data_IF_026279309393
#
_entry.id   IF_026279309393
#
_cell.length_a   1.000
_cell.length_b   1.000
_cell.length_c   1.000
_cell.angle_alpha   90.00
_cell.angle_beta   90.00
_cell.angle_gamma   90.00
#
_symmetry.space_group_name_H-M   'P 1'
#
loop_
_entity.id
_entity.type
_entity.pdbx_description
1 polymer ?
#
# COMPACT_ATOMS: atom_id res chain seq x y z
N UNK A 1 -7.66 10.58 5.77
CA UNK A 1 -8.31 10.81 4.09
C UNK A 1 -8.94 12.54 4.01
N UNK A 2 -8.66 12.85 3.05
CA UNK A 2 -8.67 14.49 2.74
C UNK A 2 -9.84 14.09 1.70
N UNK A 3 -11.07 15.42 1.44
CA UNK A 3 -11.60 15.99 0.38
C UNK A 3 -11.41 17.51 0.15
N UNK A 4 -11.27 17.62 -1.18
CA UNK A 4 -11.41 19.13 -1.71
C UNK A 4 -11.98 19.50 -2.50
N UNK A 5 -12.71 20.66 -2.41
CA UNK A 5 -13.42 21.38 -3.23
C UNK A 5 -12.70 22.05 -4.08
N UNK A 6 -12.45 21.45 -5.97
CA UNK A 6 -11.36 22.69 -6.87
C UNK A 6 -13.05 23.90 -6.93
N UNK A 7 -12.24 24.89 -7.37
CA UNK A 7 -13.03 26.24 -8.20
C UNK A 7 -13.29 25.48 -9.60
N UNK A 8 -14.40 25.71 -9.85
CA UNK A 8 -14.49 25.72 -11.15
C UNK A 8 -13.97 25.62 -12.69
N UNK A 9 -13.05 27.23 -12.26
CA UNK A 9 -12.24 27.52 -13.20
C UNK A 9 -10.73 27.18 -13.40
N UNK A 10 -10.75 25.74 -12.75
CA UNK A 10 -9.12 25.26 -12.46
C UNK A 10 -9.26 24.74 -13.86
N UNK A 11 -8.47 24.86 -15.04
CA UNK A 11 -8.02 24.23 -16.32
C UNK A 11 -7.57 22.43 -15.78
N UNK A 12 -7.58 21.51 -15.96
CA UNK A 12 -7.35 20.11 -15.16
C UNK A 12 -5.87 20.04 -14.93
N UNK A 13 -5.22 19.49 -13.84
CA UNK A 13 -4.38 19.13 -13.48
C UNK A 13 -3.15 18.58 -14.54
N UNK A 14 -1.89 19.32 -14.93
CA UNK A 14 -1.67 19.14 -16.50
C UNK A 14 -0.67 17.67 -15.72
N UNK A 15 -0.82 16.63 -16.22
CA UNK A 15 -0.23 15.15 -16.45
C UNK A 15 1.04 15.04 -17.19
N UNK A 16 2.01 14.81 -15.72
CA UNK A 16 3.56 14.95 -16.63
C UNK A 16 3.85 14.09 -17.97
N UNK A 17 4.09 14.76 -19.13
CA UNK A 17 5.02 14.28 -19.74
C UNK A 17 6.20 14.24 -19.66
N UNK A 18 6.60 13.07 -19.60
CA UNK A 18 8.02 12.35 -19.78
C UNK A 18 7.87 11.33 -21.26
N UNK A 19 8.46 12.35 -22.53
CA UNK A 19 8.52 11.57 -23.61
C UNK A 19 9.37 10.51 -23.79
N UNK A 20 8.71 9.13 -23.50
CA UNK A 20 10.00 8.16 -23.51
C UNK A 20 9.83 7.33 -25.34
N UNK A 21 11.12 7.18 -25.23
CA UNK A 21 11.59 6.73 -27.01
C UNK A 21 11.20 5.35 -26.93
N UNK A 22 10.40 4.31 -27.50
CA UNK A 22 10.14 3.58 -27.97
C UNK A 22 11.45 2.65 -28.47
N UNK A 23 11.95 1.81 -28.43
CA UNK A 23 12.56 0.41 -29.46
C UNK A 23 11.85 -0.58 -28.84
N UNK A 24 11.26 -1.28 -30.16
CA UNK A 24 10.89 -3.40 -29.87
C UNK A 24 11.81 -3.85 -30.18
N UNK A 25 11.48 -4.62 -29.62
CA UNK A 25 12.07 -6.03 -29.81
C UNK A 25 10.66 -7.43 -30.20
N UNK A 26 10.95 -8.53 -30.83
CA UNK A 26 10.13 -9.39 -31.68
C UNK A 26 10.32 -10.83 -30.71
N UNK A 27 9.23 -11.51 -30.74
CA UNK A 27 9.04 -13.29 -31.83
C UNK A 27 9.72 -14.01 -30.33
N UNK A 28 8.96 -14.89 -29.80
CA UNK A 28 8.05 -15.77 -29.63
C UNK A 28 7.83 -17.13 -28.51
N UNK A 29 6.65 -17.46 -27.94
CA UNK A 29 6.11 -18.42 -28.03
C UNK A 29 6.57 -19.38 -26.87
N UNK A 30 5.72 -20.29 -26.53
CA UNK A 30 4.64 -20.83 -26.02
C UNK A 30 4.38 -21.20 -24.84
N UNK A 31 3.42 -21.27 -24.12
CA UNK A 31 2.04 -22.07 -23.60
C UNK A 31 2.75 -22.76 -21.48
N UNK A 32 2.37 -22.56 -20.48
CA UNK A 32 1.41 -23.58 -19.70
C UNK A 32 0.28 -22.80 -18.72
N UNK A 33 -0.73 -23.60 -19.06
CA UNK A 33 -1.87 -23.20 -18.04
C UNK A 33 -1.64 -23.68 -16.98
N UNK A 34 -2.00 -22.06 -16.18
CA UNK A 34 -2.18 -21.95 -14.54
C UNK A 34 -3.97 -20.93 -14.58
N UNK A 35 -4.77 -21.66 -13.75
CA UNK A 35 -5.94 -20.96 -13.69
C UNK A 35 -5.59 -20.49 -12.31
N UNK A 36 -5.76 -18.95 -12.93
CA UNK A 36 -5.79 -17.69 -11.86
C UNK A 36 -7.12 -16.83 -12.04
N UNK A 37 -7.51 -17.20 -10.98
CA UNK A 37 -8.57 -16.11 -10.54
C UNK A 37 -8.26 -15.05 -11.56
N UNK A 38 -9.50 -14.72 -12.77
CA UNK A 38 -9.66 -13.11 -13.86
C UNK A 38 -9.06 -12.32 -12.50
N UNK A 39 -8.42 -11.22 -12.95
CA UNK A 39 -7.66 -9.96 -12.08
C UNK A 39 -8.38 -9.49 -13.38
N UNK A 40 -9.82 -9.03 -13.00
CA UNK A 40 -10.86 -8.46 -13.82
C UNK A 40 -10.24 -6.53 -13.87
N UNK A 41 -9.42 -6.17 -15.42
CA UNK A 41 -8.90 -5.06 -15.26
C UNK A 41 -9.77 -3.91 -15.26
N UNK A 42 -10.28 -3.82 -14.60
CA UNK A 42 -11.68 -2.95 -14.21
C UNK A 42 -11.09 -1.34 -15.08
N UNK A 43 -11.42 -1.12 -16.38
CA UNK A 43 -10.81 -0.05 -16.88
C UNK A 43 -11.67 0.64 -17.43
N UNK A 44 -11.30 1.84 -18.60
CA UNK A 44 -12.10 3.05 -19.14
C UNK A 44 -13.47 2.28 -20.09
N UNK A 45 -13.28 0.97 -20.57
CA UNK A 45 -14.16 0.56 -21.33
C UNK A 45 -15.12 -0.17 -20.60
N UNK A 46 -14.80 -0.82 -19.24
CA UNK A 46 -15.81 -0.65 -18.17
C UNK A 46 -16.65 0.43 -17.83
N UNK A 47 -15.91 1.42 -17.12
CA UNK A 47 -16.87 2.55 -16.90
C UNK A 47 -17.47 3.35 -18.09
N UNK A 48 -17.42 3.04 -19.32
CA UNK A 48 -18.07 3.64 -20.69
C UNK A 48 -19.48 2.61 -20.71
N UNK A 49 -19.01 1.33 -20.68
CA UNK A 49 -19.78 0.10 -20.50
C UNK A 49 -21.02 0.21 -19.72
N UNK A 50 -20.32 0.56 -18.37
CA UNK A 50 -21.65 0.88 -17.81
C UNK A 50 -22.62 2.20 -17.50
N UNK A 51 -21.60 3.40 -18.33
CA UNK A 51 -22.33 4.38 -19.14
C UNK A 51 -23.04 4.41 -20.19
N UNK A 52 -23.52 3.21 -20.96
CA UNK A 52 -23.84 2.59 -22.28
C UNK A 52 -25.21 2.38 -21.83
N UNK A 53 -25.51 2.50 -20.41
CA UNK A 53 -27.28 2.50 -20.16
C UNK A 53 -27.89 0.97 -20.07
N UNK A 54 -27.57 -0.48 -20.02
CA UNK A 54 -28.22 -1.42 -19.79
C UNK A 54 -28.77 -1.51 -18.36
N UNK A 55 -30.22 -0.45 -18.33
CA UNK A 55 -30.40 -0.17 -16.50
C UNK A 55 -31.09 -1.22 -16.15
N UNK A 56 -31.59 -2.49 -16.36
CA UNK A 56 -32.27 -3.45 -16.18
C UNK A 56 -31.61 -4.05 -14.21
N UNK A 57 -30.90 -4.14 -14.16
CA UNK A 57 -30.80 -4.58 -12.64
C UNK A 57 -29.62 -3.53 -11.43
N UNK A 58 -29.64 -2.33 -12.09
CA UNK A 58 -28.77 -1.35 -10.91
C UNK A 58 -29.94 -0.79 -9.50
N UNK A 59 -30.76 -1.64 -8.90
CA UNK A 59 -31.20 -1.43 -7.51
C UNK A 59 -29.65 -0.43 -7.10
N UNK A 60 -30.19 0.60 -6.40
CA UNK A 60 -29.28 1.87 -5.51
C UNK A 60 -29.08 1.61 -4.50
N UNK A 61 -30.33 0.80 -3.79
CA UNK A 61 -30.02 -0.03 -2.37
C UNK A 61 -29.11 -1.01 -2.52
N UNK A 62 -28.76 -1.99 -3.78
CA UNK A 62 -28.12 -3.05 -3.83
C UNK A 62 -26.22 -2.63 -3.16
N UNK A 63 -26.06 -3.06 -1.75
CA UNK A 63 -24.54 -3.23 -1.55
C UNK A 63 -23.91 -3.52 -1.83
N UNK A 64 -24.68 -4.88 -2.17
CA UNK A 64 -23.71 -6.29 -2.34
C UNK A 64 -22.20 -6.53 -3.03
N UNK A 65 -22.18 -5.48 -3.96
CA UNK A 65 -20.53 -5.34 -4.56
C UNK A 65 -19.68 -4.40 -3.71
N UNK A 66 -20.21 -3.63 -2.90
CA UNK A 66 -19.48 -2.61 -2.04
C UNK A 66 -18.57 -3.88 -1.11
N UNK A 67 -20.07 -4.27 -0.31
CA UNK A 67 -19.34 -5.59 0.60
C UNK A 67 -18.35 -6.77 -0.01
N UNK A 68 -18.26 -7.15 -1.13
CA UNK A 68 -17.97 -7.81 -1.49
C UNK A 68 -16.32 -7.48 -2.03
N UNK A 69 -16.33 -5.70 -1.64
CA UNK A 69 -14.90 -5.32 -2.08
C UNK A 69 -14.18 -5.13 -0.40
N UNK A 70 -15.20 -5.02 0.86
CA UNK A 70 -14.95 -4.48 1.80
C UNK A 70 -14.30 -6.38 2.66
N UNK A 71 -14.83 -6.89 1.95
CA UNK A 71 -14.56 -8.57 2.78
C UNK A 71 -12.86 -8.93 1.93
N UNK A 72 -12.98 -8.66 0.69
CA UNK A 72 -11.82 -8.69 -0.35
C UNK A 72 -10.69 -7.94 0.40
N UNK A 73 -10.80 -7.21 0.75
CA UNK A 73 -9.72 -6.04 2.03
C UNK A 73 -9.60 -6.78 3.64
N UNK A 74 -10.30 -7.44 3.86
CA UNK A 74 -10.37 -8.20 5.07
C UNK A 74 -10.05 -9.26 5.41
N UNK A 75 -10.15 -10.78 4.81
CA UNK A 75 -10.00 -11.89 4.64
C UNK A 75 -8.42 -12.17 4.96
N UNK A 76 -7.50 -11.59 4.91
CA UNK A 76 -6.58 -11.95 5.81
C UNK A 76 -6.16 -12.35 7.35
N UNK A 77 -7.58 -11.64 7.73
CA UNK A 77 -7.95 -11.62 9.14
C UNK A 77 -8.55 -12.61 10.15
N UNK A 78 -9.50 -13.60 9.18
CA UNK A 78 -10.28 -14.78 9.23
C UNK A 78 -9.87 -15.94 8.67
N UNK A 79 -9.16 -16.11 7.44
CA UNK A 79 -9.52 -17.57 6.79
C UNK A 79 -7.66 -18.31 6.98
N UNK A 80 -6.71 -16.69 6.78
CA UNK A 80 -5.33 -17.11 6.76
C UNK A 80 -4.62 -16.96 8.08
N UNK A 81 -5.32 -16.54 9.52
CA UNK A 81 -4.40 -16.28 10.69
C UNK A 81 -3.76 -17.62 10.84
N UNK A 82 -3.76 -18.76 10.84
CA UNK A 82 -3.08 -19.36 10.76
C UNK A 82 -2.19 -19.58 10.39
N UNK A 83 -1.81 -19.43 9.48
CA UNK A 83 -0.83 -18.98 8.07
C UNK A 83 0.81 -18.69 8.65
N UNK A 84 0.22 -17.33 9.48
CA UNK A 84 1.41 -16.19 9.89
C UNK A 84 1.49 -16.54 11.79
N UNK A 85 2.51 -15.95 12.42
CA UNK A 85 3.24 -15.26 13.68
C UNK A 85 2.96 -14.21 13.83
N UNK A 86 2.78 -13.74 15.29
CA UNK A 86 2.83 -12.55 15.22
C UNK A 86 4.53 -11.85 15.66
N UNK A 87 4.76 -10.92 15.00
CA UNK A 87 6.34 -10.53 14.87
C UNK A 87 6.19 -9.14 16.05
N UNK A 88 7.03 -9.41 17.32
CA UNK A 88 6.91 -8.37 18.30
C UNK A 88 8.46 -7.97 18.27
N UNK A 89 8.07 -6.71 19.09
CA UNK A 89 9.49 -5.68 19.26
C UNK A 89 8.98 -5.41 20.54
N UNK A 90 9.55 -5.19 21.74
CA UNK A 90 9.50 -4.84 22.91
C UNK A 90 8.31 -5.34 23.60
N UNK A 91 7.83 -6.87 23.48
CA UNK A 91 6.68 -7.17 23.80
C UNK A 91 5.43 -6.56 22.56
N UNK A 92 5.76 -5.97 22.04
CA UNK A 92 4.12 -5.41 21.84
C UNK A 92 4.42 -5.88 20.28
N UNK A 93 3.22 -6.43 19.34
CA UNK A 93 2.76 -6.89 17.82
C UNK A 93 2.76 -5.98 17.34
N UNK A 94 3.89 -5.85 16.43
CA UNK A 94 4.02 -4.82 15.26
C UNK A 94 3.74 -5.38 13.89
N UNK A 95 3.45 -6.28 13.93
CA UNK A 95 2.89 -6.95 12.73
C UNK A 95 2.96 -8.65 12.42
N UNK A 96 2.97 -9.41 11.97
CA UNK A 96 2.62 -10.59 10.84
C UNK A 96 3.64 -11.59 10.65
N UNK A 97 4.20 -12.33 10.47
CA UNK A 97 4.69 -12.82 9.13
C UNK A 97 4.59 -14.26 9.04
N UNK A 98 4.55 -14.66 7.62
CA UNK A 98 4.09 -16.27 7.04
C UNK A 98 4.92 -16.78 7.39
N UNK A 99 4.47 -18.03 7.97
CA UNK A 99 5.03 -19.37 8.39
C UNK A 99 6.34 -19.55 7.01
N UNK A 100 6.15 -19.68 6.11
CA UNK A 100 6.73 -20.05 5.17
C UNK A 100 8.06 -19.04 4.61
N UNK A 101 8.08 -17.73 5.41
CA UNK A 101 8.86 -16.85 5.47
C UNK A 101 10.02 -16.55 6.35
N UNK A 102 9.57 -17.21 7.65
CA UNK A 102 10.70 -17.71 8.94
C UNK A 102 11.65 -18.64 8.65
N UNK A 103 11.98 -19.47 7.58
CA UNK A 103 12.65 -20.26 7.13
C UNK A 103 13.84 -19.76 6.66
N UNK A 104 14.01 -18.27 6.09
CA UNK A 104 14.57 -17.22 5.42
C UNK A 104 15.38 -16.34 6.56
N UNK A 105 14.68 -15.91 7.72
CA UNK A 105 14.52 -15.10 9.16
C UNK A 105 15.78 -15.98 9.72
N UNK A 106 15.49 -17.61 10.00
CA UNK A 106 15.78 -18.31 10.97
C UNK A 106 17.46 -18.37 10.84
N UNK A 107 18.04 -17.71 9.49
CA UNK A 107 19.88 -17.61 8.91
C UNK A 107 20.16 -16.60 9.87
N UNK A 108 19.71 -15.18 10.27
CA UNK A 108 20.30 -14.18 10.93
C UNK A 108 19.99 -14.50 12.25
N UNK A 109 20.28 -15.28 13.08
CA UNK A 109 19.80 -15.34 14.43
C UNK A 109 20.56 -14.62 15.84
N UNK A 110 21.55 -13.50 14.93
CA UNK A 110 22.05 -12.33 15.63
C UNK A 110 20.74 -11.07 15.44
N UNK A 111 20.13 -11.68 14.52
CA UNK A 111 18.62 -9.93 14.23
C UNK A 111 17.37 -10.72 14.82
N UNK A 112 17.33 -11.74 14.61
CA UNK A 112 15.79 -12.76 14.89
C UNK A 112 15.72 -13.92 15.92
N UNK A 113 15.01 -13.58 16.93
CA UNK A 113 14.62 -14.89 17.79
C UNK A 113 13.36 -15.30 17.65
N UNK A 114 13.51 -16.82 17.09
CA UNK A 114 12.27 -17.45 16.71
C UNK A 114 11.87 -18.47 17.55
N UNK A 115 10.77 -18.04 18.20
CA UNK A 115 9.91 -19.01 19.33
C UNK A 115 9.20 -20.12 18.87
N UNK A 116 9.39 -21.26 18.89
CA UNK A 116 8.18 -22.68 18.65
C UNK A 116 7.99 -22.70 20.23
N UNK A 117 6.37 -22.67 20.18
CA UNK A 117 5.52 -23.25 21.60
C UNK A 117 5.30 -24.61 21.72
N UNK A 118 6.35 -25.14 21.37
CA UNK A 118 6.18 -26.80 21.89
C UNK A 118 6.65 -26.91 23.24
N UNK A 119 7.21 -26.27 24.06
CA UNK A 119 7.52 -26.63 25.43
C UNK A 119 6.66 -26.04 26.20
N UNK A 120 5.69 -26.11 26.49
CA UNK A 120 4.30 -26.03 27.72
C UNK A 120 4.55 -24.54 28.37
N UNK A 121 5.22 -23.60 27.42
CA UNK A 121 5.09 -21.96 27.62
C UNK A 121 4.04 -21.34 26.99
N UNK A 122 3.19 -20.80 27.60
CA UNK A 122 1.80 -20.16 27.25
C UNK A 122 1.82 -19.31 25.84
N UNK A 123 2.97 -19.25 25.28
CA UNK A 123 3.26 -18.08 24.06
C UNK A 123 3.31 -19.20 23.08
N UNK A 124 2.55 -18.95 22.17
CA UNK A 124 2.56 -19.90 20.59
C UNK A 124 3.72 -19.45 20.01
N UNK A 125 4.03 -19.89 18.82
CA UNK A 125 4.68 -19.71 17.87
C UNK A 125 4.65 -18.25 17.57
N UNK A 126 6.37 -17.36 17.60
CA UNK A 126 6.60 -16.15 17.86
C UNK A 126 7.86 -15.77 16.80
N UNK A 127 8.11 -14.45 16.20
CA UNK A 127 9.47 -13.81 15.81
C UNK A 127 9.53 -12.59 16.75
N UNK A 128 10.79 -12.08 16.94
CA UNK A 128 11.24 -11.53 17.64
C UNK A 128 12.94 -10.67 17.41
N UNK A 129 12.82 -9.46 17.42
CA UNK A 129 13.99 -8.89 17.22
C UNK A 129 15.20 -9.40 18.63
N UNK A 130 16.57 -9.94 18.26
CA UNK A 130 16.99 -10.48 18.56
C UNK A 130 17.67 -9.24 20.23
N UNK A 131 17.67 -9.71 21.35
CA UNK A 131 18.31 -8.73 22.40
C UNK A 131 19.28 -7.70 22.86
N UNK A 132 19.38 -7.61 21.96
CA UNK A 132 20.98 -6.99 21.17
C UNK A 132 20.80 -5.46 21.19
N UNK A 133 19.93 -5.65 20.10
CA UNK A 133 19.20 -5.13 18.80
C UNK A 133 18.43 -3.79 19.83
N UNK A 134 18.92 -3.02 20.55
CA UNK A 134 18.29 -1.64 21.70
C UNK A 134 17.91 -0.89 21.10
N UNK A 135 18.01 0.13 20.08
CA UNK A 135 18.10 1.45 19.27
C UNK A 135 17.55 1.30 17.92
N UNK A 136 16.24 2.35 18.15
CA UNK A 136 15.79 1.91 16.39
C UNK A 136 16.44 2.04 14.90
N UNK A 137 17.84 2.86 15.38
CA UNK A 137 18.78 2.94 14.39
C UNK A 137 19.59 1.47 13.98
N UNK A 138 19.67 0.32 15.30
CA UNK A 138 20.60 -0.70 15.03
C UNK A 138 19.55 -1.09 14.97
N UNK A 139 18.34 -1.53 14.70
CA UNK A 139 17.21 -1.93 14.36
C UNK A 139 16.86 -2.20 12.97
N UNK A 140 16.81 -0.86 12.75
CA UNK A 140 16.83 -0.90 11.24
C UNK A 140 17.94 -0.52 10.37
N UNK A 141 19.07 -0.97 10.83
CA UNK A 141 20.32 -1.37 10.35
C UNK A 141 20.93 -2.74 9.79
N UNK A 142 20.10 -3.91 11.20
CA UNK A 142 20.30 -5.04 11.12
C UNK A 142 19.05 -5.47 9.67
N UNK A 143 17.93 -5.10 10.59
CA UNK A 143 16.81 -5.55 9.52
C UNK A 143 17.03 -5.31 7.70
N UNK A 144 17.48 -4.44 7.44
CA UNK A 144 17.35 -3.79 6.65
C UNK A 144 18.63 -4.51 5.95
N UNK A 145 19.77 -4.76 6.19
CA UNK A 145 21.16 -5.74 6.38
C UNK A 145 20.70 -7.42 5.36
N UNK A 146 19.84 -7.55 6.45
CA UNK A 146 18.89 -8.65 6.19
C UNK A 146 18.31 -9.23 5.00
N UNK A 147 17.07 -7.63 4.90
CA UNK A 147 16.77 -7.80 3.60
C UNK A 147 17.18 -7.37 2.36
N UNK A 148 18.47 -6.85 2.44
CA UNK A 148 19.78 -6.64 1.38
C UNK A 148 19.99 -8.32 1.00
N UNK A 149 20.59 -9.02 2.23
CA UNK A 149 20.55 -9.96 1.68
C UNK A 149 19.39 -11.00 0.93
N UNK A 150 18.49 -11.14 1.46
CA UNK A 150 17.12 -12.00 1.03
C UNK A 150 16.78 -11.52 -0.17
N UNK A 151 16.88 -10.47 -0.56
CA UNK A 151 16.38 -9.24 -1.87
C UNK A 151 15.90 -9.60 -2.84
N UNK A 152 16.23 -11.31 -3.32
CA UNK A 152 15.82 -12.07 -4.21
C UNK A 152 14.29 -12.42 -3.74
N UNK A 153 14.07 -12.55 -2.71
CA UNK A 153 12.53 -12.66 -2.13
C UNK A 153 11.61 -11.63 -2.56
N UNK A 154 12.26 -10.40 -2.32
CA UNK A 154 11.69 -9.23 -2.08
C UNK A 154 11.74 -8.43 -3.22
N UNK A 155 11.27 -8.42 -4.33
CA UNK A 155 11.52 -7.73 -5.22
C UNK A 155 10.83 -6.41 -5.41
N UNK A 156 11.20 -5.17 -6.22
CA UNK A 156 10.87 -3.81 -6.21
C UNK A 156 11.13 -3.19 -4.77
N UNK A 157 12.05 -2.87 -4.23
CA UNK A 157 12.77 -2.15 -3.32
C UNK A 157 12.64 -0.69 -3.69
N UNK A 158 12.38 -0.01 -3.01
CA UNK A 158 11.87 1.74 -3.17
C UNK A 158 12.87 2.52 -3.04
N UNK A 159 14.05 2.22 -2.08
CA UNK A 159 14.83 2.81 -1.08
C UNK A 159 13.74 4.00 -0.52
N UNK A 160 12.88 3.53 0.37
CA UNK A 160 11.41 4.51 1.44
C UNK A 160 11.28 3.43 2.28
N UNK A 161 11.86 4.24 3.45
CA UNK A 161 12.32 3.60 4.62
C UNK A 161 10.33 4.06 5.01
N UNK A 162 9.69 2.99 5.83
CA UNK A 162 8.16 3.06 6.49
C UNK A 162 8.63 2.56 7.95
N UNK A 163 7.66 3.83 8.81
CA UNK A 163 7.49 3.53 10.19
C UNK A 163 7.15 1.90 10.72
N UNK A 164 7.49 1.02 11.63
CA UNK A 164 7.47 -0.01 12.24
C UNK A 164 6.81 0.46 13.60
N UNK A 165 5.49 0.26 13.76
CA UNK A 165 5.03 0.85 15.33
C UNK A 165 3.77 -0.25 15.60
N UNK A 166 3.19 -0.21 17.12
CA UNK A 166 2.04 -1.12 17.01
C UNK A 166 0.43 -0.67 16.79
N UNK A 167 0.66 0.95 16.67
CA UNK A 167 -0.72 1.23 16.22
C UNK A 167 -0.23 3.10 15.42
N UNK A 168 -1.50 3.40 14.79
CA UNK A 168 -0.92 4.94 14.21
C UNK A 168 -0.75 6.32 15.56
N UNK A 169 0.39 6.91 15.44
CA UNK A 169 0.62 7.33 16.40
C UNK A 169 1.47 7.28 17.65
N UNK A 170 1.65 5.99 17.58
CA UNK A 170 2.30 5.58 18.32
C UNK A 170 4.01 5.50 18.65
N UNK A 171 4.96 5.44 19.17
CA UNK A 171 6.23 5.44 19.20
C UNK A 171 6.84 4.29 17.82
N UNK A 172 7.82 4.81 17.63
CA UNK A 172 8.44 4.03 15.75
C UNK A 172 9.83 3.21 16.80
N UNK A 173 9.54 1.86 16.78
CA UNK A 173 10.31 0.66 17.43
C UNK A 173 11.48 0.56 16.02
N UNK A 174 11.33 1.10 14.98
CA UNK A 174 12.43 0.72 14.04
C UNK A 174 11.77 1.24 12.47
N UNK A 175 12.51 1.05 11.13
CA UNK A 175 12.37 1.85 10.50
C UNK A 175 12.66 0.65 9.21
N UNK A 176 11.52 0.27 8.56
CA UNK A 176 11.70 -1.05 7.21
C UNK A 176 11.34 -0.69 5.94
N UNK A 177 12.18 -1.04 5.14
CA UNK A 177 12.56 -0.93 3.35
C UNK A 177 10.71 -1.08 3.02
N UNK A 178 10.20 0.11 2.56
CA UNK A 178 8.44 -0.36 2.19
C UNK A 178 8.15 -1.69 0.91
N UNK A 179 9.06 -2.18 0.42
CA UNK A 179 8.90 -3.34 -0.48
C UNK A 179 8.83 -4.90 0.50
N UNK A 180 9.61 -4.49 1.82
CA UNK A 180 9.74 -5.72 2.82
C UNK A 180 8.59 -5.62 3.81
N UNK A 181 7.56 -4.54 3.70
CA UNK A 181 6.56 -4.20 4.74
C UNK A 181 5.01 -5.38 4.47
N UNK A 182 4.83 -5.57 3.27
CA UNK A 182 3.75 -7.19 3.35
C UNK A 182 4.48 -8.19 3.44
N UNK A 183 6.00 -8.54 3.73
CA UNK A 183 6.32 -9.94 4.71
C UNK A 183 6.47 -10.00 6.04
N UNK A 184 7.08 -9.03 6.42
CA UNK A 184 7.18 -8.49 7.90
C UNK A 184 5.61 -8.46 8.55
N UNK A 185 4.46 -7.93 7.72
CA UNK A 185 3.00 -7.76 8.32
C UNK A 185 2.56 -6.73 8.83
N UNK A 186 3.83 -5.50 8.44
CA UNK A 186 3.17 -4.78 9.16
C UNK A 186 2.71 -3.70 9.09
N UNK A 187 1.74 -2.90 9.71
CA UNK A 187 0.77 -1.62 9.52
C UNK A 187 1.52 -0.91 8.71
N UNK A 188 0.97 -0.44 7.61
CA UNK A 188 1.45 0.47 6.76
C UNK A 188 0.53 1.17 6.46
N UNK A 189 0.81 2.80 6.62
CA UNK A 189 0.37 4.24 6.77
C UNK A 189 0.25 4.21 4.60
N UNK A 190 -0.92 5.64 4.67
CA UNK A 190 -0.98 6.41 3.30
C UNK A 190 -1.91 7.56 3.31
N UNK A 191 -1.83 8.55 2.43
CA UNK A 191 -2.44 9.31 2.39
C UNK A 191 -3.61 9.41 0.91
N UNK A 192 -4.43 9.81 1.30
CA UNK A 192 -5.65 9.31 0.10
C UNK A 192 -6.42 10.89 0.31
N UNK A 193 -6.37 11.33 -1.31
CA UNK A 193 -7.58 12.90 -1.17
C UNK A 193 -8.13 12.46 -2.65
N UNK A 194 -9.37 12.62 -2.48
CA UNK A 194 -10.37 13.16 -2.69
C UNK A 194 -10.75 14.16 -3.68
N UNK A 195 -10.77 14.38 -4.72
CA UNK A 195 -10.97 16.40 -5.29
C UNK A 195 -12.30 15.90 -6.06
N UNK A 196 -12.96 17.11 -5.94
CA UNK A 196 -14.19 17.28 -6.44
C UNK A 196 -14.37 18.72 -7.20
N UNK A 197 -15.09 18.90 -8.01
CA UNK A 197 -15.59 20.30 -8.86
C UNK A 197 -17.11 19.81 -9.02
N UNK A 198 -17.77 21.21 -8.44
CA UNK A 198 -19.32 21.94 -8.99
C UNK A 198 -19.42 22.50 -10.12
N UNK A 199 -19.97 22.16 -10.85
CA UNK A 199 -20.39 22.82 -12.29
C UNK A 199 -22.09 22.63 -12.36
N UNK A 200 -22.59 23.52 -13.15
CA UNK A 200 -24.07 23.77 -12.98
C UNK A 200 -24.75 22.32 -12.09
N UNK A 201 -24.69 23.15 -11.21
CA UNK A 201 -25.21 21.93 -9.79
C UNK A 201 -24.37 20.82 -9.56
N UNK A 202 -24.20 19.99 -10.21
CA UNK A 202 -23.69 18.96 -10.50
C UNK A 202 -22.00 18.84 -9.46
N UNK A 203 -21.80 17.74 -9.46
CA UNK A 203 -20.93 17.33 -8.35
C UNK A 203 -19.99 16.29 -9.50
N UNK A 204 -18.63 16.31 -9.40
CA UNK A 204 -17.62 16.25 -10.55
C UNK A 204 -16.75 15.17 -9.51
N UNK A 205 -16.07 14.26 -9.57
CA UNK A 205 -15.04 13.73 -8.70
C UNK A 205 -13.74 13.42 -10.03
N UNK A 206 -12.79 14.05 -10.09
CA UNK A 206 -11.38 13.40 -10.35
C UNK A 206 -10.82 12.13 -10.03
N UNK A 207 -11.01 11.53 -10.77
CA UNK A 207 -10.88 10.15 -10.90
C UNK A 207 -9.02 10.17 -11.40
N UNK A 208 -8.14 9.47 -10.97
CA UNK A 208 -6.67 8.96 -11.07
C UNK A 208 -6.63 7.65 -11.95
N UNK A 209 -5.63 7.90 -12.92
CA UNK A 209 -5.16 6.50 -13.83
C UNK A 209 -4.40 6.19 -13.58
N UNK A 210 -3.95 5.10 -12.95
CA UNK A 210 -2.65 4.76 -12.46
C UNK A 210 -1.60 4.15 -13.81
N UNK A 211 -0.52 4.55 -14.00
CA UNK A 211 0.18 4.33 -15.31
C UNK A 211 0.78 2.67 -15.44
N UNK A 212 0.37 2.52 -16.56
CA UNK A 212 1.11 0.90 -16.41
C UNK A 212 2.47 0.91 -16.52
N UNK A 213 3.24 1.76 -16.10
CA UNK A 213 4.62 1.51 -15.34
C UNK A 213 4.23 0.89 -14.05
N UNK A 214 3.24 1.34 -13.19
CA UNK A 214 3.55 1.16 -11.74
C UNK A 214 3.37 -0.20 -11.67
N UNK A 215 4.36 -0.95 -10.52
CA UNK A 215 4.65 -2.57 -10.43
C UNK A 215 3.13 -3.03 -9.63
N UNK A 216 2.42 -1.71 -8.80
CA UNK A 216 0.96 -2.12 -8.17
C UNK A 216 0.24 -1.77 -8.85
N UNK A 217 -0.59 -2.48 -9.33
CA UNK A 217 -1.94 -2.20 -9.72
C UNK A 217 -2.23 -0.82 -11.27
N UNK A 218 -1.21 -1.52 -12.22
CA UNK A 218 -1.28 -0.76 -13.52
C UNK A 218 -2.43 -0.64 -14.31
N UNK A 219 -2.81 0.83 -14.54
CA UNK A 219 -3.35 1.23 -15.56
C UNK A 219 -4.81 0.78 -14.84
N UNK A 220 -5.40 0.70 -13.63
CA UNK A 220 -6.28 0.77 -12.47
C UNK A 220 -6.89 2.12 -12.55
N UNK A 221 -7.89 2.72 -12.16
CA UNK A 221 -8.48 3.81 -10.92
C UNK A 221 -7.76 3.78 -10.09
N UNK A 222 -8.10 5.43 -9.37
CA UNK A 222 -7.34 5.90 -8.34
C UNK A 222 -7.94 7.04 -7.48
N UNK A 223 -7.54 7.75 -6.23
CA UNK A 223 -8.14 8.49 -5.97
C UNK A 223 -7.31 9.89 -6.99
N UNK A 224 -7.57 10.90 -7.05
CA UNK A 224 -6.57 12.23 -7.77
C UNK A 224 -5.59 12.03 -7.30
N UNK A 225 -5.37 12.09 -5.69
CA UNK A 225 -3.59 11.81 -4.62
C UNK A 225 -3.69 10.37 -4.18
N UNK A 226 -2.82 9.60 -4.19
CA UNK A 226 -2.50 8.39 -3.09
C UNK A 226 -1.21 7.69 -2.95
N UNK A 227 -0.59 8.45 -1.82
CA UNK A 227 0.45 8.07 -0.89
C UNK A 227 1.04 7.08 -0.45
N UNK A 228 1.97 6.24 -0.55
CA UNK A 228 2.24 5.54 0.94
C UNK A 228 2.52 6.90 1.99
N UNK A 229 2.75 6.32 3.40
CA UNK A 229 3.38 7.61 4.62
C UNK A 229 4.50 7.05 4.78
N UNK A 230 5.82 7.40 4.23
CA UNK A 230 6.92 7.47 4.63
C UNK A 230 7.41 7.51 6.14
N UNK A 231 8.54 7.08 6.64
CA UNK A 231 9.36 7.59 7.92
C UNK A 231 9.40 9.00 8.31
N UNK A 232 9.24 9.45 8.90
CA UNK A 232 10.00 11.15 9.34
C UNK A 232 9.37 12.21 8.44
N UNK A 233 7.81 11.88 7.96
CA UNK A 233 7.60 12.70 7.30
C UNK A 233 5.75 12.48 7.94
N UNK A 234 5.02 13.72 8.01
CA UNK A 234 3.62 14.15 8.29
C UNK A 234 2.67 13.47 7.65
N UNK A 235 1.61 13.31 8.06
CA UNK A 235 0.25 13.22 6.84
C UNK A 235 0.26 14.53 5.78
N UNK A 236 0.51 15.38 6.49
CA UNK A 236 0.20 16.65 5.66
C UNK A 236 1.25 16.99 4.40
N UNK A 237 2.17 17.04 5.04
CA UNK A 237 3.40 17.10 4.35
C UNK A 237 3.88 16.12 3.57
N UNK A 238 3.23 14.57 3.54
CA UNK A 238 3.28 13.86 2.74
C UNK A 238 1.82 13.88 1.83
N UNK A 239 0.82 14.36 2.02
CA UNK A 239 -0.48 14.73 1.49
C UNK A 239 0.18 15.94 0.13
N UNK A 240 1.05 17.08 0.76
CA UNK A 240 1.40 18.09 -0.26
C UNK A 240 2.50 17.56 -1.53
N UNK A 241 3.24 16.61 -1.08
CA UNK A 241 4.22 16.12 -1.96
C UNK A 241 3.83 15.60 -2.86
N UNK A 242 3.15 14.52 -2.09
CA UNK A 242 1.95 13.14 -3.46
C UNK A 242 0.92 14.21 -4.30
N UNK A 243 0.47 15.30 -4.33
CA UNK A 243 -0.32 16.45 -4.57
C UNK A 243 0.62 16.81 -5.44
N UNK A 244 1.71 17.51 -5.34
CA UNK A 244 2.78 17.96 -6.36
C UNK A 244 3.43 16.84 -7.10
N UNK A 245 3.91 15.34 -6.78
CA UNK A 245 3.99 14.43 -7.87
C UNK A 245 3.00 13.99 -8.92
N UNK A 246 2.02 13.56 -8.04
CA UNK A 246 1.12 12.57 -8.70
C UNK A 246 -0.39 13.33 -9.40
N UNK A 247 -0.39 14.76 -9.01
CA UNK A 247 -0.94 15.44 -9.99
C UNK A 247 -0.86 16.75 -10.09
N UNK A 248 0.31 17.18 -9.67
CA UNK A 248 0.88 18.76 -10.51
C UNK A 248 0.09 19.75 -9.54
N UNK A 249 -0.78 19.57 -8.00
CA UNK A 249 -1.08 20.81 -7.49
C UNK A 249 0.01 21.20 -6.61
N UNK A 250 0.00 22.45 -6.84
CA UNK A 250 0.99 23.05 -6.21
C UNK A 250 0.42 23.69 -4.78
N UNK A 251 1.92 23.55 -3.95
CA UNK A 251 1.68 23.60 -2.16
C UNK A 251 0.77 24.63 -1.69
N UNK A 252 0.43 26.17 -2.31
CA UNK A 252 0.03 26.88 -2.62
C UNK A 252 -1.70 26.56 -2.44
N UNK A 253 -1.95 25.61 -2.89
CA UNK A 253 -3.26 24.80 -2.84
C UNK A 253 -3.49 23.96 -1.98
N UNK A 254 -2.38 23.04 -2.36
CA UNK A 254 -2.38 21.15 -1.45
C UNK A 254 -2.50 21.81 0.30
N UNK A 255 -1.66 23.01 0.63
CA UNK A 255 -1.97 23.36 2.46
C UNK A 255 -3.03 23.31 2.27
N UNK A 256 -4.35 23.92 1.93
CA UNK A 256 -5.64 24.13 2.42
C UNK A 256 -6.68 22.84 2.17
N UNK A 257 -6.09 21.90 1.35
CA UNK A 257 -6.61 20.60 1.51
C UNK A 257 -6.58 19.77 2.52
N UNK A 258 -5.33 20.19 3.37
CA UNK A 258 -5.21 19.80 4.47
C UNK A 258 -5.95 20.62 5.87
N UNK A 259 -6.98 20.57 5.26
CA UNK A 259 -7.81 20.79 7.53
C UNK A 259 -8.01 19.59 7.97
N UNK A 260 -7.17 20.06 9.24
CA UNK A 260 -6.55 19.28 10.19
C UNK A 260 -8.11 18.41 10.57
N UNK A 261 -7.92 16.99 10.65
CA UNK A 261 -8.61 15.94 11.71
C UNK A 261 -8.67 16.32 12.73
N UNK A 262 -9.43 16.92 13.50
CA UNK A 262 -9.44 17.25 15.02
C UNK A 262 -9.97 16.08 15.35
#
# INVERSE_FOLDING_TARGET
MACYRFPATIVAPRASRHRIRAQKPSISHPKRLFSAASSARFGWDDVLRVGEGNQEDDDPSDLRGYFEKVWACNRGSQEKQSEFVPFLVEDQIVGYIHKGFIEHLRKFQDVFTVVSGKNGCGIGDCVSLHSSLKKPDDRTRAVGHVIKCIGKLIPGIRNELYPVTSSFGMPIFFSLERAAAPYFGIKAYGVHMNGYVERDGQQFLWLGKRSNMKPTFPGMLDHLVAGGLPHGITCKENLMKECEEEAGIPRSISNNCCKSAQ
#
